data_IF_762785310551
#
_entry.id   IF_762785310551
#
_cell.length_a   1.000
_cell.length_b   1.000
_cell.length_c   1.000
_cell.angle_alpha   90.00
_cell.angle_beta   90.00
_cell.angle_gamma   90.00
#
_symmetry.space_group_name_H-M   'P 1'
#
loop_
_entity.id
_entity.type
_entity.pdbx_description
1 polymer ?
#
# COMPACT_ATOMS: atom_id res chain seq x y z
N UNK A 1 9.83 -4.91 -1.67
CA UNK A 1 8.58 -4.09 -1.67
C UNK A 1 9.05 -2.84 -2.01
N UNK A 2 7.98 -1.95 -3.32
CA UNK A 2 8.44 -0.65 -3.29
C UNK A 2 6.80 -0.25 -3.48
N UNK A 3 7.18 0.82 -2.80
CA UNK A 3 5.60 1.96 -3.28
C UNK A 3 5.64 2.90 -4.14
N UNK A 4 4.69 3.32 -4.82
CA UNK A 4 4.92 4.70 -5.08
C UNK A 4 3.77 5.82 -4.96
N UNK A 5 3.49 6.82 -4.53
CA UNK A 5 2.12 7.45 -4.41
C UNK A 5 2.24 8.61 -4.81
N UNK A 6 1.59 9.05 -6.30
CA UNK A 6 1.23 10.33 -6.94
C UNK A 6 0.14 10.86 -6.14
N UNK A 7 0.08 12.41 -6.22
CA UNK A 7 -0.91 12.88 -6.43
C UNK A 7 -1.80 13.20 -7.41
N UNK A 8 -3.33 12.87 -7.02
CA UNK A 8 -3.97 12.99 -8.19
C UNK A 8 -4.09 14.41 -9.00
N UNK A 9 -4.52 14.80 -10.15
CA UNK A 9 -4.84 15.95 -10.71
C UNK A 9 -5.60 17.03 -9.79
N UNK A 10 -6.90 16.17 -9.14
CA UNK A 10 -8.15 16.65 -8.98
C UNK A 10 -7.19 17.07 -6.91
N UNK A 11 -6.13 16.60 -7.04
CA UNK A 11 -5.45 16.87 -5.43
C UNK A 11 -6.29 16.09 -4.48
N UNK A 12 -7.31 15.08 -4.45
CA UNK A 12 -8.48 15.26 -3.41
C UNK A 12 -8.06 13.76 -2.94
N UNK A 13 -6.96 12.91 -3.98
CA UNK A 13 -6.72 11.99 -3.52
C UNK A 13 -5.36 11.35 -4.15
N UNK A 14 -4.45 10.29 -3.45
CA UNK A 14 -3.60 9.71 -3.79
C UNK A 14 -3.47 8.61 -4.74
N UNK A 15 -2.41 8.37 -6.03
CA UNK A 15 -2.73 7.05 -6.46
C UNK A 15 -1.75 6.45 -6.08
N UNK A 16 -2.00 5.40 -5.05
CA UNK A 16 -0.60 4.14 -4.95
C UNK A 16 -0.17 3.28 -5.72
N UNK A 17 0.71 2.59 -6.13
CA UNK A 17 1.10 2.20 -6.96
C UNK A 17 2.20 1.09 -6.14
N UNK A 18 1.26 -0.19 -5.67
CA UNK A 18 2.49 -1.19 -4.26
C UNK A 18 3.09 -2.09 -5.50
N UNK A 19 4.17 -2.65 -5.56
CA UNK A 19 4.79 -3.93 -6.17
C UNK A 19 5.54 -4.52 -4.95
N UNK A 20 4.41 -5.62 -4.59
CA UNK A 20 5.09 -6.94 -4.05
C UNK A 20 6.16 -7.50 -5.04
N UNK A 21 7.19 -7.89 -4.75
CA UNK A 21 8.44 -9.14 -4.81
C UNK A 21 8.26 -10.14 -3.70
N UNK A 22 7.74 -11.38 -4.16
CA UNK A 22 7.53 -12.33 -3.22
C UNK A 22 8.50 -13.38 -3.82
N UNK A 23 8.59 -13.96 -2.70
CA UNK A 23 9.78 -15.06 -3.03
C UNK A 23 9.23 -16.75 -3.75
N UNK A 24 8.39 -16.64 -4.21
CA UNK A 24 7.56 -17.08 -5.51
C UNK A 24 8.05 -16.44 -6.67
N UNK A 25 8.30 -15.68 -7.08
CA UNK A 25 9.37 -14.91 -8.22
C UNK A 25 8.06 -14.11 -8.89
N UNK A 26 7.01 -14.10 -8.00
CA UNK A 26 5.30 -13.18 -8.64
C UNK A 26 6.00 -12.20 -8.21
N UNK A 27 5.56 -11.32 -9.60
CA UNK A 27 5.71 -9.66 -8.76
C UNK A 27 4.32 -9.54 -9.35
N UNK A 28 4.13 -8.88 -8.12
CA UNK A 28 2.29 -8.35 -8.03
C UNK A 28 2.33 -6.59 -8.15
N UNK A 29 1.57 -6.09 -8.64
CA UNK A 29 1.22 -4.82 -8.74
C UNK A 29 -0.24 -4.51 -8.06
N UNK A 30 -0.35 -3.80 -7.66
CA UNK A 30 -1.66 -3.05 -7.46
C UNK A 30 -1.31 -1.74 -7.70
N UNK A 31 -2.34 -0.85 -8.05
CA UNK A 31 -2.53 -0.10 -8.20
C UNK A 31 -4.53 0.34 -7.52
N UNK A 32 -4.10 1.36 -6.64
CA UNK A 32 -5.22 1.65 -5.54
C UNK A 32 -5.22 3.72 -5.54
N UNK A 33 -6.31 4.04 -5.44
CA UNK A 33 -6.99 4.83 -5.01
C UNK A 33 -7.45 5.63 -3.78
N UNK A 34 -5.98 5.80 -3.01
CA UNK A 34 -5.80 6.18 -1.28
C UNK A 34 -6.79 7.48 -1.35
N UNK A 35 -8.00 6.93 -0.35
CA UNK A 35 -8.39 8.02 -0.13
C UNK A 35 -7.53 8.39 1.37
N UNK A 36 -7.85 9.83 2.03
CA UNK A 36 -7.48 10.58 3.14
C UNK A 36 -7.53 9.47 4.38
N UNK A 37 -9.08 9.22 4.40
CA UNK A 37 -9.71 7.99 5.61
C UNK A 37 -9.13 7.09 5.79
N UNK A 38 -7.57 6.19 4.36
CA UNK A 38 -7.58 5.18 4.08
C UNK A 38 -6.13 4.78 5.49
N UNK A 39 -6.25 3.74 6.24
CA UNK A 39 -5.49 3.89 6.85
C UNK A 39 -4.31 2.33 6.29
N UNK A 40 -3.24 2.37 6.75
CA UNK A 40 -1.93 1.13 6.60
C UNK A 40 -2.44 -0.14 6.69
N UNK A 41 -3.07 0.17 8.11
CA UNK A 41 -3.61 -1.00 8.60
C UNK A 41 -4.96 -2.09 7.84
N UNK A 42 -5.69 -0.86 7.37
CA UNK A 42 -6.95 -1.42 6.99
C UNK A 42 -6.67 -2.11 5.33
N UNK A 43 -5.51 -1.23 4.63
CA UNK A 43 -5.02 -1.52 3.35
C UNK A 43 -4.30 -2.77 3.41
N UNK A 44 -3.46 -3.25 4.57
CA UNK A 44 -2.91 -4.34 4.97
C UNK A 44 -4.05 -5.18 5.08
N UNK A 45 -4.90 -5.43 5.89
CA UNK A 45 -5.73 -6.04 5.86
C UNK A 45 -6.62 -6.69 4.91
N UNK A 46 -6.90 -5.92 4.23
CA UNK A 46 -7.63 -6.60 2.69
C UNK A 46 -6.91 -7.12 1.65
N UNK A 47 -5.25 -6.81 1.43
CA UNK A 47 -4.28 -7.47 1.09
C UNK A 47 -4.03 -8.95 1.16
N UNK A 48 -4.33 -9.03 2.65
CA UNK A 48 -4.17 -10.46 3.12
C UNK A 48 -5.49 -10.94 3.03
N UNK A 49 -6.50 -10.49 3.39
CA UNK A 49 -8.24 -11.20 2.47
C UNK A 49 -8.16 -11.66 1.23
N UNK A 50 -7.75 -10.62 0.20
CA UNK A 50 -8.09 -10.76 -1.21
C UNK A 50 -6.65 -12.02 -1.45
N UNK A 51 -5.77 -12.31 -0.51
CA UNK A 51 -4.48 -13.54 -0.99
C UNK A 51 -3.65 -12.99 -1.88
N UNK A 52 -3.50 -11.55 -1.87
CA UNK A 52 -2.05 -10.77 -2.31
C UNK A 52 -0.58 -11.00 -1.44
N UNK A 53 -1.07 -11.52 -0.10
CA UNK A 53 0.13 -10.83 0.84
C UNK A 53 -0.65 -11.88 1.67
N UNK A 54 0.71 -12.73 2.92
CA UNK A 54 0.28 -13.68 3.67
C UNK A 54 -0.36 -12.89 5.03
N UNK A 55 -0.47 -13.87 5.70
CA UNK A 55 -1.21 -13.21 7.27
C UNK A 55 0.29 -12.55 7.92
N UNK A 56 0.88 -13.66 8.12
CA UNK A 56 2.21 -13.35 8.21
C UNK A 56 3.38 -12.05 8.33
N UNK A 57 3.38 -11.62 7.03
CA UNK A 57 3.36 -10.52 6.63
C UNK A 57 2.78 -9.13 6.71
N UNK A 58 1.37 -9.32 7.21
CA UNK A 58 0.46 -8.46 7.51
C UNK A 58 0.84 -7.27 8.06
N UNK A 59 1.75 -7.43 9.21
CA UNK A 59 1.93 -6.16 10.73
C UNK A 59 3.39 -5.27 9.63
N UNK A 60 4.45 -6.49 8.89
CA UNK A 60 5.32 -5.77 8.26
C UNK A 60 5.09 -4.72 6.97
N UNK A 61 4.09 -5.19 6.22
CA UNK A 61 3.52 -4.48 5.34
C UNK A 61 2.24 -2.91 5.79
N UNK A 62 1.62 -3.44 6.83
CA UNK A 62 1.33 -2.29 7.68
C UNK A 62 2.20 -1.26 7.85
N UNK A 63 3.35 -1.75 8.42
CA UNK A 63 4.67 -0.57 9.10
C UNK A 63 5.12 0.09 7.80
N UNK A 64 5.06 -0.88 6.63
CA UNK A 64 5.97 -0.25 5.43
C UNK A 64 4.87 0.98 5.15
N UNK A 65 3.78 0.24 5.04
CA UNK A 65 2.61 1.56 4.33
C UNK A 65 2.82 2.76 5.35
N UNK A 66 2.69 2.61 6.72
CA UNK A 66 2.48 3.74 7.13
C UNK A 66 3.42 4.34 7.47
N UNK A 67 4.82 3.89 7.27
CA UNK A 67 6.12 4.58 7.09
C UNK A 67 5.93 5.72 5.45
N UNK A 68 5.33 4.98 4.81
CA UNK A 68 5.30 5.78 2.82
C UNK A 68 4.25 6.46 3.13
N UNK A 69 2.84 6.22 3.98
CA UNK A 69 2.34 7.31 4.19
C UNK A 69 2.54 8.63 4.44
N UNK A 70 3.41 8.65 5.56
CA UNK A 70 3.60 9.55 6.54
C UNK A 70 4.78 10.81 5.78
N UNK A 71 5.60 9.88 5.27
CA UNK A 71 6.54 10.74 4.38
C UNK A 71 5.68 11.44 3.11
N UNK A 72 4.77 10.93 2.34
CA UNK A 72 3.91 11.99 1.55
C UNK A 72 3.09 12.60 2.22
N UNK A 73 2.15 12.42 3.11
CA UNK A 73 0.71 12.89 3.36
C UNK A 73 1.49 14.23 4.53
N UNK A 74 3.02 13.75 5.15
CA UNK A 74 3.23 14.96 6.11
C UNK A 74 4.43 16.06 5.38
N UNK A 75 4.67 15.77 3.79
CA UNK A 75 5.48 16.83 3.15
C UNK A 75 4.52 18.03 2.61
#
# INVERSE_FOLDING_TARGET
MQCNLERSEDKARWHLTLLLVLEDRLHRQLTYDLLPTDSAQDLATELVHYGFVHEDDRTKLAAFLESTFRKHRGA
#
